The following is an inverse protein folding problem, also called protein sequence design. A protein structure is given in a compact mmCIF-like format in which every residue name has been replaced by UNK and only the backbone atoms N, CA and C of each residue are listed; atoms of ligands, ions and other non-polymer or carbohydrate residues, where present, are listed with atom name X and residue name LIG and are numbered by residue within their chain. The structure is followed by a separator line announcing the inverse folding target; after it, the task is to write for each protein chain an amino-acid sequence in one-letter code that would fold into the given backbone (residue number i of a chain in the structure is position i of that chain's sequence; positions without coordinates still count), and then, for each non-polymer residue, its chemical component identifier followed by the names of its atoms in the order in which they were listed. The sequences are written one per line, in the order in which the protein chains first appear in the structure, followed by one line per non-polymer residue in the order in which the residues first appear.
data_IF_070358993024
#
_entry.id   IF_070358993024
#
_cell.length_a   1.000
_cell.length_b   1.000
_cell.length_c   1.000
_cell.angle_alpha   90.00
_cell.angle_beta   90.00
_cell.angle_gamma   90.00
#
_symmetry.space_group_name_H-M   'P 1'
#
loop_
_entity.id
_entity.type
_entity.pdbx_description
1 polymer ?
#
# COMPACT_ATOMS: atom_id res chain seq x y z
N UNK A 1 15.71 -30.99 -23.05
CA UNK A 1 16.28 -29.40 -22.65
C UNK A 1 15.73 -28.36 -22.73
N UNK A 2 14.81 -27.71 -24.15
CA UNK A 2 14.44 -26.53 -24.41
C UNK A 2 12.16 -26.84 -23.36
N UNK A 3 11.93 -27.74 -23.58
CA UNK A 3 10.99 -27.79 -22.16
C UNK A 3 10.73 -27.94 -21.14
N UNK A 4 12.10 -28.15 -20.85
CA UNK A 4 12.36 -27.80 -18.91
C UNK A 4 12.52 -26.23 -19.37
N UNK A 5 13.16 -25.29 -19.79
CA UNK A 5 13.36 -24.33 -19.66
C UNK A 5 11.72 -23.85 -19.82
N UNK A 6 10.92 -24.24 -20.71
CA UNK A 6 9.67 -23.73 -20.84
C UNK A 6 9.30 -23.95 -19.73
N UNK A 7 8.60 -24.79 -19.02
CA UNK A 7 8.26 -25.16 -17.87
C UNK A 7 8.71 -24.50 -16.58
N UNK A 8 10.12 -23.71 -16.46
CA UNK A 8 10.64 -23.31 -15.36
C UNK A 8 9.96 -21.59 -16.03
N UNK A 9 10.08 -21.58 -16.80
CA UNK A 9 9.69 -20.15 -17.22
C UNK A 9 7.91 -19.69 -16.84
N UNK A 10 7.08 -21.03 -17.46
CA UNK A 10 5.63 -20.54 -16.71
C UNK A 10 5.14 -21.06 -15.42
N UNK A 11 6.40 -21.67 -14.60
CA UNK A 11 6.11 -22.20 -13.24
C UNK A 11 6.27 -20.18 -12.50
N UNK A 12 7.68 -19.99 -12.93
CA UNK A 12 7.99 -18.90 -12.77
C UNK A 12 7.00 -17.49 -13.01
N UNK A 13 6.01 -17.51 -14.19
CA UNK A 13 4.65 -16.66 -14.41
C UNK A 13 3.52 -17.04 -13.32
N UNK A 14 3.58 -18.17 -12.84
CA UNK A 14 2.05 -18.44 -12.31
C UNK A 14 2.67 -17.93 -10.61
N UNK A 15 3.97 -17.83 -10.28
CA UNK A 15 4.32 -17.49 -8.98
C UNK A 15 4.40 -16.02 -9.05
N UNK A 16 4.59 -15.14 -10.03
CA UNK A 16 4.54 -13.63 -10.10
C UNK A 16 2.77 -13.01 -9.88
N UNK A 17 2.03 -14.02 -10.39
CA UNK A 17 0.39 -13.69 -10.03
C UNK A 17 -0.22 -14.20 -8.96
N UNK A 18 0.44 -14.41 -8.28
CA UNK A 18 -0.13 -14.77 -6.32
C UNK A 18 0.07 -13.46 -5.03
N UNK A 19 1.03 -12.69 -6.02
CA UNK A 19 1.66 -11.98 -5.56
C UNK A 19 0.29 -9.93 -5.23
N UNK A 20 -0.81 -10.23 -6.31
CA UNK A 20 -1.54 -9.83 -6.37
C UNK A 20 -2.77 -9.94 -5.27
N UNK A 21 -2.47 -10.60 -4.36
CA UNK A 21 -3.44 -11.28 -3.37
C UNK A 21 -3.55 -9.56 -2.11
N UNK A 22 -3.81 -9.14 -1.86
CA UNK A 22 -4.09 -7.79 -1.00
C UNK A 22 -2.26 -7.23 -0.42
N UNK A 23 -2.11 -5.92 -0.60
CA UNK A 23 -0.99 -5.10 -0.59
C UNK A 23 -0.45 -5.32 0.73
N UNK A 24 0.17 -5.59 1.04
CA UNK A 24 0.97 -5.91 2.86
C UNK A 24 0.74 -4.45 3.37
N UNK A 25 0.57 -3.45 2.69
CA UNK A 25 0.49 -1.99 3.23
C UNK A 25 -0.93 -1.82 3.67
N UNK A 26 -2.21 -2.78 3.19
CA UNK A 26 -3.19 -2.83 3.57
C UNK A 26 -3.97 -3.68 4.60
N UNK A 27 -2.80 -4.97 4.42
CA UNK A 27 -3.00 -6.03 5.77
C UNK A 27 -2.28 -6.15 6.87
N UNK A 28 -1.32 -4.95 6.84
CA UNK A 28 -0.60 -4.97 8.08
C UNK A 28 -1.07 -3.79 8.50
N UNK A 29 -2.30 -2.65 7.95
CA UNK A 29 -2.66 -1.49 8.59
C UNK A 29 -3.64 -1.92 9.94
N UNK A 30 -3.01 -1.17 10.96
CA UNK A 30 -3.98 -1.00 12.35
C UNK A 30 -3.74 -0.09 12.86
N UNK A 31 -4.92 0.68 13.31
CA UNK A 31 -5.64 2.05 13.77
C UNK A 31 -5.83 1.97 14.88
N UNK A 32 -5.44 2.82 15.73
CA UNK A 32 -6.23 2.43 17.27
C UNK A 32 -6.01 4.25 17.37
N UNK A 33 -7.49 4.49 18.53
CA UNK A 33 -7.22 6.18 18.91
C UNK A 33 -7.95 6.68 20.03
N UNK A 34 -7.37 7.81 21.02
CA UNK A 34 -7.53 7.90 22.25
C UNK A 34 -8.85 8.22 22.59
N UNK A 35 -10.01 8.17 21.26
CA UNK A 35 -11.25 9.10 21.61
C UNK A 35 -11.60 10.14 22.09
N UNK A 36 -10.44 11.51 21.68
CA UNK A 36 -10.32 12.24 22.33
C UNK A 36 -9.76 13.13 21.56
N UNK A 37 -8.40 12.81 20.89
CA UNK A 37 -7.93 14.04 20.11
C UNK A 37 -7.02 13.27 19.02
N UNK A 38 -6.44 12.15 18.92
CA UNK A 38 -5.35 11.77 18.38
C UNK A 38 -6.11 10.07 17.59
N UNK A 39 -5.63 9.72 16.64
CA UNK A 39 -5.97 8.74 16.20
C UNK A 39 -3.93 8.17 15.69
N UNK A 40 -3.76 6.74 16.10
CA UNK A 40 -2.92 6.31 15.57
C UNK A 40 -2.54 5.27 14.67
N UNK A 41 -1.63 4.71 14.05
CA UNK A 41 -1.93 3.74 12.77
C UNK A 41 -0.56 3.18 12.36
N UNK A 42 -0.31 1.70 12.45
CA UNK A 42 0.86 0.96 12.03
C UNK A 42 0.49 0.43 10.77
N UNK A 43 1.63 0.46 9.63
CA UNK A 43 1.60 -0.28 9.10
C UNK A 43 2.72 -0.61 8.42
N UNK A 44 2.63 -1.53 7.37
CA UNK A 44 4.16 -2.11 6.76
C UNK A 44 4.11 -2.03 5.25
N UNK A 45 5.67 -1.62 4.85
CA UNK A 45 5.54 -2.35 3.37
C UNK A 45 6.87 -2.87 3.15
N UNK A 46 6.85 -3.62 1.82
CA UNK A 46 8.25 -4.04 1.40
C UNK A 46 9.04 -3.04 1.07
N UNK A 47 10.72 -3.26 1.33
CA UNK A 47 12.03 -2.31 1.24
C UNK A 47 12.16 -2.19 0.04
N UNK A 48 11.90 -3.57 -0.71
CA UNK A 48 12.08 -3.36 -2.40
C UNK A 48 10.78 -2.53 -2.91
N UNK A 49 9.45 -2.87 -2.71
CA UNK A 49 8.61 -1.99 -3.44
C UNK A 49 8.62 -0.85 -2.96
N UNK A 50 8.93 -0.28 -1.48
CA UNK A 50 9.33 1.18 -1.39
C UNK A 50 10.50 2.00 -1.94
N UNK A 51 11.64 1.10 -2.10
CA UNK A 51 12.62 1.86 -3.34
C UNK A 51 12.70 1.83 -4.56
N UNK A 52 11.53 1.28 -5.08
CA UNK A 52 10.91 1.50 -6.47
C UNK A 52 9.63 2.72 -6.63
N UNK A 53 8.78 2.13 -5.72
CA UNK A 53 7.47 3.45 -5.62
C UNK A 53 7.27 3.26 -3.64
N UNK A 54 7.06 4.39 -3.01
CA UNK A 54 6.96 4.46 -1.69
C UNK A 54 4.79 4.85 -1.75
N UNK A 55 4.63 4.34 -0.95
CA UNK A 55 3.25 4.70 -0.46
C UNK A 55 3.02 5.76 0.64
N UNK A 56 1.74 6.23 0.86
CA UNK A 56 1.71 7.17 1.97
C UNK A 56 0.74 6.86 1.92
N UNK A 57 0.06 7.02 3.56
CA UNK A 57 -1.30 6.57 4.45
C UNK A 57 -2.53 8.04 4.27
N UNK A 58 -3.18 7.59 3.79
CA UNK A 58 -4.50 9.05 4.22
C UNK A 58 -5.57 8.52 4.94
N UNK A 59 -6.07 9.15 5.21
CA UNK A 59 -7.47 8.96 6.23
C UNK A 59 -8.70 9.91 5.81
N UNK A 60 -9.60 9.30 4.87
CA UNK A 60 -10.58 9.80 5.24
C UNK A 60 -11.72 10.03 6.33
N UNK A 61 -12.27 11.25 6.32
CA UNK A 61 -13.79 11.05 7.48
C UNK A 61 -14.62 10.62 6.73
N UNK A 62 -15.68 10.02 6.95
CA UNK A 62 -16.77 9.53 6.24
C UNK A 62 -18.22 10.36 6.47
N UNK A 63 -18.16 11.58 7.16
CA UNK A 63 -19.66 12.28 7.55
C UNK A 63 -18.24 14.32 6.56
N UNK A 64 -17.17 14.43 7.21
CA UNK A 64 -16.90 15.31 6.55
C UNK A 64 -16.35 15.03 5.28
N UNK A 65 -15.94 14.02 4.63
CA UNK A 65 -15.62 13.58 3.20
C UNK A 65 -14.12 14.45 2.86
N UNK A 66 -13.39 14.70 4.45
CA UNK A 66 -11.93 15.42 4.33
C UNK A 66 -10.76 14.22 3.86
N UNK A 67 -9.97 14.33 3.14
CA UNK A 67 -9.13 13.29 3.15
C UNK A 67 -7.26 14.20 3.14
N UNK A 68 -7.31 13.52 4.41
CA UNK A 68 -5.98 13.98 5.14
C UNK A 68 -5.02 12.86 5.04
N UNK A 69 -3.46 13.76 4.73
CA UNK A 69 -2.49 12.76 5.11
C UNK A 69 -2.06 12.81 6.31
N UNK A 70 -1.56 11.27 6.85
CA UNK A 70 -1.57 10.61 8.01
C UNK A 70 0.37 11.27 8.08
N UNK A 71 0.63 11.41 9.20
CA UNK A 71 1.46 12.05 9.40
C UNK A 71 2.84 10.83 10.02
N UNK A 72 3.64 10.02 8.91
CA UNK A 72 3.71 8.84 9.73
C UNK A 72 5.80 8.91 9.83
N UNK A 73 5.80 8.39 10.57
CA UNK A 73 7.68 7.91 10.93
C UNK A 73 7.82 6.40 10.96
N UNK A 74 9.44 6.28 10.35
CA UNK A 74 9.73 4.85 10.23
C UNK A 74 10.27 4.66 11.40
N UNK A 75 9.53 3.61 11.95
CA UNK A 75 9.85 2.71 13.04
C UNK A 75 11.22 2.64 13.35
N UNK A 76 12.11 2.71 14.34
CA UNK A 76 13.52 2.50 14.43
C UNK A 76 13.42 0.61 14.56
N UNK A 77 14.66 0.10 14.47
CA UNK A 77 15.03 -1.45 15.15
C UNK A 77 15.06 -1.71 16.38
N UNK A 78 14.85 -0.38 17.43
CA UNK A 78 15.27 -0.41 18.32
C UNK A 78 14.13 -0.89 19.18
N UNK A 79 13.07 -0.65 18.33
CA UNK A 79 11.23 -0.72 19.05
C UNK A 79 11.26 -2.24 18.26
N UNK A 80 11.58 -3.27 17.75
CA UNK A 80 10.96 -4.06 17.36
C UNK A 80 12.17 -5.48 17.26
N UNK A 81 11.77 -6.09 18.20
CA UNK A 81 12.22 -7.23 18.41
C UNK A 81 12.97 -8.28 17.65
N UNK A 82 11.96 -8.71 16.14
CA UNK A 82 12.16 -9.35 15.07
C UNK A 82 11.27 -9.34 13.66
N UNK A 83 11.64 -8.06 13.63
CA UNK A 83 11.38 -7.87 12.17
C UNK A 83 12.33 -8.08 10.98
N UNK A 84 12.21 -9.07 9.81
CA UNK A 84 13.28 -9.45 8.82
C UNK A 84 13.70 -8.08 8.15
N UNK A 85 14.36 -7.48 7.85
CA UNK A 85 15.09 -6.40 6.64
C UNK A 85 14.60 -5.87 5.94
N UNK A 86 13.81 -6.89 5.42
CA UNK A 86 12.79 -6.81 4.15
C UNK A 86 11.52 -6.06 4.03
N UNK A 87 10.97 -5.69 5.40
CA UNK A 87 9.72 -4.36 5.67
C UNK A 87 10.84 -3.05 6.18
N UNK A 88 9.71 -2.62 6.22
CA UNK A 88 9.81 -1.33 6.61
C UNK A 88 8.24 -0.90 7.71
N UNK A 89 8.77 -0.41 8.70
CA UNK A 89 7.55 -0.46 9.65
C UNK A 89 7.30 1.11 9.79
N UNK A 90 5.75 1.19 9.90
CA UNK A 90 5.28 2.60 9.81
C UNK A 90 5.00 3.09 10.99
N UNK A 91 4.91 3.87 11.84
CA UNK A 91 4.06 4.56 12.80
C UNK A 91 3.36 6.00 12.39
N UNK A 92 2.18 5.96 12.33
CA UNK A 92 1.49 7.51 11.64
C UNK A 92 1.05 7.80 12.43
N UNK A 93 0.35 9.14 12.83
CA UNK A 93 -0.83 9.85 13.73
C UNK A 93 -1.14 10.79 13.16
N UNK A 94 -2.61 11.10 13.46
CA UNK A 94 -3.19 12.47 13.19
C UNK A 94 -3.91 13.11 14.28
N UNK A 95 -4.01 14.07 14.00
CA UNK A 95 -5.38 14.90 15.11
C UNK A 95 -6.55 15.06 14.73
N UNK A 96 -7.81 14.22 15.44
CA UNK A 96 -8.73 14.51 14.93
C UNK A 96 -10.04 14.93 16.00
N UNK A 97 -10.95 16.01 15.56
CA UNK A 97 -12.05 16.00 16.84
C UNK A 97 -13.51 15.18 17.05
N UNK A 98 -13.79 14.74 15.80
CA UNK A 98 -14.33 13.71 15.02
C UNK A 98 -14.24 12.14 16.01
N UNK A 99 -15.03 12.38 16.82
CA UNK A 99 -15.31 11.48 17.47
C UNK A 99 -16.52 10.97 17.67
N UNK A 100 -17.20 9.66 17.92
CA UNK A 100 -18.55 9.36 18.11
C UNK A 100 -18.98 7.56 17.51
N UNK A 101 -20.06 7.08 17.88
CA UNK A 101 -20.52 6.10 17.91
C UNK A 101 -21.07 6.10 16.22
N UNK A 102 -20.51 5.03 15.48
CA UNK A 102 -20.72 5.35 13.72
C UNK A 102 -19.81 6.06 13.25
N UNK A 103 -18.57 7.11 13.81
CA UNK A 103 -17.79 7.51 12.94
C UNK A 103 -16.71 6.83 12.65
N UNK A 104 -16.76 6.74 11.27
CA UNK A 104 -16.00 5.63 10.34
C UNK A 104 -14.44 6.59 9.74
N UNK A 105 -13.49 6.03 9.97
CA UNK A 105 -12.13 6.37 8.85
C UNK A 105 -12.10 5.64 8.06
N UNK A 106 -12.05 5.77 6.89
CA UNK A 106 -11.82 4.97 5.82
C UNK A 106 -9.92 5.39 5.59
N UNK A 107 -9.28 4.31 5.06
CA UNK A 107 -8.07 4.29 4.80
C UNK A 107 -7.54 4.56 3.56
N UNK A 108 -6.40 5.11 2.69
CA UNK A 108 -5.96 4.34 1.65
C UNK A 108 -4.55 4.73 1.74
N UNK A 109 -3.96 3.68 0.56
CA UNK A 109 -2.63 4.44 0.36
C UNK A 109 -2.22 4.46 -1.17
N UNK A 110 -1.67 5.80 -1.40
CA UNK A 110 -1.56 6.37 -2.56
C UNK A 110 -0.19 6.56 -2.64
N UNK A 111 0.43 6.18 -4.05
CA UNK A 111 1.74 6.46 -4.57
C UNK A 111 2.76 7.52 -3.95
N UNK A 112 3.60 8.33 -3.35
CA UNK A 112 4.66 9.17 -3.21
C UNK A 112 4.90 9.77 -4.63
N UNK A 113 4.59 9.00 -5.80
CA UNK A 113 5.13 9.91 -6.76
C UNK A 113 3.81 9.55 -8.33
N UNK A 114 3.07 10.72 -8.93
CA UNK A 114 2.72 9.98 -10.16
C UNK A 114 3.31 9.07 -10.94
N UNK A 115 2.78 7.88 -11.20
CA UNK A 115 2.96 7.00 -12.31
C UNK A 115 2.65 6.93 -13.41
N UNK A 116 3.42 7.33 -14.50
CA UNK A 116 2.78 7.70 -15.96
C UNK A 116 3.20 6.41 -16.77
N UNK A 117 1.43 5.85 -16.83
CA UNK A 117 1.43 4.68 -17.77
C UNK A 117 0.95 4.86 -19.04
N UNK A 118 1.62 5.17 -20.08
CA UNK A 118 1.34 5.27 -21.39
C UNK A 118 0.89 3.84 -22.17
N UNK A 119 -0.19 4.41 -22.89
CA UNK A 119 -0.93 2.96 -23.74
C UNK A 119 -0.69 3.29 -25.10
N UNK A 120 0.68 2.70 -25.80
CA UNK A 120 0.23 2.55 -27.55
C UNK A 120 -0.53 1.84 -27.96
N UNK A 121 -1.91 2.05 -28.77
CA UNK A 121 -2.56 1.32 -29.60
C UNK A 121 -2.69 1.87 -30.65
N UNK A 122 -2.59 0.98 -31.62
CA UNK A 122 -2.49 0.84 -33.46
C UNK A 122 -3.90 0.57 -33.52
N UNK A 123 -4.27 2.07 -33.96
CA UNK A 123 -5.83 2.02 -34.35
C UNK A 123 -6.13 1.37 -36.16
N UNK A 124 -5.25 0.94 -36.56
CA UNK A 124 -5.02 0.10 -37.87
C UNK A 124 -5.47 -1.23 -38.00
N UNK A 125 -5.22 -1.97 -37.33
CA UNK A 125 -5.36 -3.53 -37.47
C UNK A 125 -6.66 -4.09 -37.54
N UNK A 126 -7.62 -3.30 -37.75
CA UNK A 126 -8.81 -3.82 -37.68
C UNK A 126 -9.91 -3.81 -39.42
N UNK A 127 -8.78 -3.53 -40.41
CA UNK A 127 -9.16 -3.15 -42.07
C UNK A 127 -8.41 -4.29 -42.85
N UNK A 128 -8.38 -5.11 -42.78
CA UNK A 128 -8.55 -6.20 -43.78
C UNK A 128 -9.42 -7.17 -44.47
N UNK A 129 -10.95 -6.39 -44.50
CA UNK A 129 -11.48 -7.86 -45.70
C UNK A 129 -11.31 -7.46 -46.76
#
# INVERSE_FOLDING_TARGET
MKEIIILLLNLSLIFRVQAIRGDIPMKSLSCYNDYSSQVTCTWMEHSEARALVGMILYQKDNIIMETKEMLCKRQTESDLHEAPNSYVHWFCHNTTNSFGIGVDYIYSFKPNKMLQAELSVDLFQNGKD
#
